data_IF_971334336095
#
_entry.id   IF_971334336095
#
_cell.length_a   1.000
_cell.length_b   1.000
_cell.length_c   1.000
_cell.angle_alpha   90.00
_cell.angle_beta   90.00
_cell.angle_gamma   90.00
#
_symmetry.space_group_name_H-M   'P 1'
#
loop_
_entity.id
_entity.type
_entity.pdbx_description
1 polymer ?
#
# COMPACT_ATOMS: atom_id res chain seq x y z
N UNK A 1 16.85 -60.38 8.45
CA UNK A 1 17.26 -59.75 7.26
C UNK A 1 15.89 -59.65 6.16
N UNK A 2 15.54 -60.48 5.58
CA UNK A 2 14.09 -60.68 4.56
C UNK A 2 12.92 -60.46 4.92
N UNK A 3 12.25 -60.16 6.37
CA UNK A 3 11.47 -59.74 6.83
C UNK A 3 11.65 -58.27 6.69
N UNK A 4 12.72 -57.60 7.07
CA UNK A 4 13.00 -56.11 7.52
C UNK A 4 12.53 -55.76 5.87
N UNK A 5 13.36 -56.11 4.84
CA UNK A 5 13.47 -55.86 3.65
C UNK A 5 11.85 -56.23 2.81
N UNK A 6 11.18 -56.88 3.36
CA UNK A 6 9.47 -57.05 3.11
C UNK A 6 8.81 -55.88 3.37
N UNK A 7 9.04 -55.64 4.52
CA UNK A 7 8.55 -54.27 5.02
C UNK A 7 8.57 -52.96 5.04
N UNK A 8 10.37 -53.16 4.23
CA UNK A 8 10.45 -51.84 3.54
C UNK A 8 9.47 -51.43 2.00
N UNK A 9 9.64 -52.69 1.80
CA UNK A 9 9.28 -52.70 0.06
C UNK A 9 7.63 -52.42 -0.01
N UNK A 10 7.00 -53.29 1.51
CA UNK A 10 5.60 -52.31 1.19
C UNK A 10 5.56 -50.98 1.87
N UNK A 11 6.75 -50.47 2.77
CA UNK A 11 6.23 -49.15 2.64
C UNK A 11 6.39 -48.17 1.58
N UNK A 12 7.66 -48.67 0.44
CA UNK A 12 7.61 -47.89 -0.46
C UNK A 12 6.45 -47.63 -2.06
N UNK A 13 6.18 -49.57 -2.04
CA UNK A 13 4.51 -49.24 -2.64
C UNK A 13 3.57 -48.69 -2.21
N UNK A 14 3.37 -48.50 -0.56
CA UNK A 14 3.15 -47.69 -0.43
C UNK A 14 2.76 -46.17 -0.49
N UNK A 15 3.84 -45.77 -0.01
CA UNK A 15 4.55 -44.26 -0.20
C UNK A 15 3.97 -43.98 -2.12
N UNK A 16 4.59 -45.02 -2.84
CA UNK A 16 4.15 -44.77 -4.28
C UNK A 16 2.56 -44.68 -4.33
N UNK A 17 1.71 -45.38 -4.07
CA UNK A 17 0.44 -45.12 -4.11
C UNK A 17 0.01 -43.83 -3.88
N UNK A 18 0.09 -43.32 -2.61
CA UNK A 18 0.32 -42.26 -1.97
C UNK A 18 -0.04 -40.65 -2.88
N UNK A 19 1.45 -40.98 -3.49
CA UNK A 19 1.80 -39.72 -4.35
C UNK A 19 0.73 -39.71 -5.61
N UNK A 20 -0.19 -41.00 -6.24
CA UNK A 20 -1.07 -41.04 -7.19
C UNK A 20 -2.46 -40.27 -6.45
N UNK A 21 -2.48 -40.21 -5.37
CA UNK A 21 -4.14 -39.68 -4.49
C UNK A 21 -3.43 -37.94 -4.48
N UNK A 22 -4.04 -37.22 -5.16
CA UNK A 22 -4.13 -35.89 -4.81
C UNK A 22 -4.99 -35.20 -3.41
N UNK A 23 -4.28 -34.68 -3.00
CA UNK A 23 -5.18 -34.33 -1.37
C UNK A 23 -5.21 -32.67 -0.86
N UNK A 24 -6.32 -31.92 -0.63
CA UNK A 24 -5.75 -30.60 -0.03
C UNK A 24 -5.32 -30.69 0.68
N UNK A 25 -4.30 -29.79 1.12
CA UNK A 25 -3.29 -30.02 2.42
C UNK A 25 -4.15 -28.94 4.06
N UNK A 26 -4.98 -27.84 3.07
CA UNK A 26 -5.73 -27.01 3.92
C UNK A 26 -7.09 -26.50 3.51
N UNK A 27 -7.83 -26.39 4.19
CA UNK A 27 -9.34 -26.14 3.57
C UNK A 27 -8.83 -24.66 3.07
N UNK A 28 -9.85 -24.42 1.82
CA UNK A 28 -9.74 -23.53 0.46
C UNK A 28 -10.39 -23.73 -0.16
N UNK A 29 -10.80 -22.47 -1.28
CA UNK A 29 -11.46 -22.59 -2.46
C UNK A 29 -10.10 -23.08 -3.89
N UNK A 30 -11.08 -23.87 -5.03
CA UNK A 30 -10.26 -24.08 -6.05
C UNK A 30 -10.40 -23.38 -6.50
N UNK A 31 -9.40 -22.64 -7.13
CA UNK A 31 -9.31 -21.79 -8.01
C UNK A 31 -9.58 -21.96 -9.44
N UNK A 32 -8.62 -22.98 -9.94
CA UNK A 32 -8.60 -23.81 -11.20
C UNK A 32 -8.24 -24.84 -11.20
N UNK A 33 -8.63 -25.75 -12.12
CA UNK A 33 -7.99 -27.47 -12.61
C UNK A 33 -7.73 -26.86 -14.03
N UNK A 34 -6.29 -27.38 -14.12
CA UNK A 34 -6.21 -27.47 -15.35
C UNK A 34 -5.70 -28.92 -15.86
N UNK A 35 -6.38 -30.08 -15.43
CA UNK A 35 -6.75 -31.38 -15.90
C UNK A 35 -7.84 -32.26 -16.20
N UNK A 36 -7.61 -32.29 -17.56
CA UNK A 36 -8.78 -33.69 -17.62
C UNK A 36 -8.92 -34.93 -17.74
N UNK A 37 -10.18 -35.45 -17.05
CA UNK A 37 -10.27 -36.93 -16.68
C UNK A 37 -9.74 -37.28 -18.63
N UNK A 38 -8.97 -38.75 -17.65
CA UNK A 38 -7.65 -39.16 -18.13
C UNK A 38 -6.55 -38.98 -18.81
N UNK A 39 -6.00 -37.56 -18.74
CA UNK A 39 -5.41 -36.47 -19.20
C UNK A 39 -3.62 -37.15 -18.22
N UNK A 40 -2.75 -37.04 -18.67
CA UNK A 40 -1.43 -37.57 -18.23
C UNK A 40 -0.81 -36.42 -17.77
N UNK A 41 -0.84 -36.16 -16.39
CA UNK A 41 -0.12 -35.15 -15.39
C UNK A 41 1.00 -35.80 -14.99
N UNK A 42 2.69 -34.78 -15.12
CA UNK A 42 3.71 -34.98 -14.82
C UNK A 42 3.95 -33.88 -13.70
N UNK A 43 4.62 -34.64 -13.04
CA UNK A 43 5.11 -34.14 -11.73
C UNK A 43 6.10 -33.36 -12.09
N UNK A 44 5.80 -31.86 -11.44
CA UNK A 44 7.05 -30.37 -11.87
C UNK A 44 8.56 -31.49 -11.54
N UNK A 45 9.39 -31.15 -12.93
CA UNK A 45 10.71 -31.73 -12.07
C UNK A 45 11.74 -30.29 -11.48
N UNK A 46 12.52 -31.02 -10.58
CA UNK A 46 13.01 -29.87 -9.85
C UNK A 46 14.00 -28.83 -10.63
N UNK A 47 13.74 -27.62 -9.94
CA UNK A 47 13.94 -26.36 -11.02
C UNK A 47 13.31 -25.86 -11.82
N UNK A 48 12.00 -27.17 -12.50
CA UNK A 48 11.27 -26.28 -13.70
C UNK A 48 9.71 -25.71 -13.06
N UNK A 49 9.82 -25.04 -13.24
CA UNK A 49 8.29 -24.19 -12.56
C UNK A 49 6.98 -25.40 -13.89
N UNK A 50 6.33 -25.68 -13.74
CA UNK A 50 5.22 -26.56 -14.21
C UNK A 50 3.61 -25.66 -13.65
N UNK A 51 2.73 -25.44 -14.29
CA UNK A 51 1.79 -25.41 -13.98
C UNK A 51 1.02 -26.24 -13.06
N UNK A 52 -0.14 -26.14 -12.03
CA UNK A 52 -0.17 -26.82 -11.46
C UNK A 52 -1.69 -27.29 -11.78
N UNK A 53 -1.86 -28.57 -11.44
CA UNK A 53 -3.20 -29.53 -12.12
C UNK A 53 -4.41 -28.81 -11.21
N UNK A 54 -4.28 -28.27 -9.90
CA UNK A 54 -5.26 -27.58 -9.36
C UNK A 54 -5.17 -26.58 -8.32
N UNK A 55 -5.18 -25.67 -8.27
CA UNK A 55 -5.01 -24.31 -7.72
C UNK A 55 -5.86 -24.32 -6.40
N UNK A 56 -4.98 -24.38 -5.55
CA UNK A 56 -5.91 -24.12 -4.04
C UNK A 56 -5.73 -22.67 -3.46
N UNK A 57 -6.72 -22.01 -2.95
CA UNK A 57 -6.45 -20.77 -2.49
C UNK A 57 -6.86 -20.69 -0.79
N UNK A 58 -6.41 -20.46 -0.14
CA UNK A 58 -6.73 -19.68 1.37
C UNK A 58 -7.41 -19.10 1.03
N UNK A 59 -8.52 -18.44 1.44
CA UNK A 59 -9.44 -17.35 1.51
C UNK A 59 -9.69 -17.07 3.13
N UNK A 60 -8.78 -17.52 3.95
CA UNK A 60 -8.50 -16.56 5.37
C UNK A 60 -8.22 -16.02 5.62
N UNK A 61 -6.96 -15.76 4.91
CA UNK A 61 -5.96 -15.01 5.11
C UNK A 61 -5.74 -13.83 4.07
N UNK A 62 -5.69 -12.47 3.63
CA UNK A 62 -5.90 -11.65 2.36
C UNK A 62 -4.75 -10.55 3.12
N UNK A 63 -3.78 -10.11 2.48
CA UNK A 63 -2.64 -9.29 2.45
C UNK A 63 -2.48 -8.76 1.03
N UNK A 64 -2.25 -7.49 1.07
CA UNK A 64 -1.65 -6.50 -0.16
C UNK A 64 -0.26 -6.31 -0.03
N UNK A 65 0.53 -6.86 -0.87
CA UNK A 65 2.34 -6.56 -1.91
C UNK A 65 1.82 -5.16 -2.12
N UNK A 66 2.64 -4.18 -2.03
CA UNK A 66 3.01 -3.00 -2.57
C UNK A 66 4.37 -2.90 -2.61
N UNK A 67 5.11 -2.68 -3.89
CA UNK A 67 6.48 -2.21 -4.48
C UNK A 67 6.59 -1.06 -3.65
N UNK A 68 7.33 -0.68 -2.89
CA UNK A 68 8.25 0.34 -2.07
C UNK A 68 8.77 0.76 -2.90
N UNK A 69 9.38 2.41 -3.19
CA UNK A 69 10.64 2.42 -3.36
C UNK A 69 11.85 2.36 -2.14
N UNK A 70 13.17 2.44 -2.76
CA UNK A 70 14.14 2.13 -1.65
C UNK A 70 14.76 3.54 -0.95
N UNK A 71 13.82 4.03 -1.57
CA UNK A 71 14.31 5.97 -0.83
C UNK A 71 13.16 5.93 0.36
N UNK A 72 12.29 5.52 0.34
CA UNK A 72 11.12 5.56 1.10
C UNK A 72 10.78 4.63 1.97
N UNK A 73 10.96 3.10 1.61
CA UNK A 73 11.29 1.87 1.91
C UNK A 73 12.03 2.01 3.37
N UNK A 74 12.85 2.86 3.49
CA UNK A 74 13.55 3.41 4.70
C UNK A 74 13.45 3.59 5.88
N UNK A 75 12.13 4.33 5.70
CA UNK A 75 11.44 5.06 6.40
C UNK A 75 10.28 4.05 7.03
N UNK A 76 9.58 2.82 6.46
CA UNK A 76 9.12 2.04 6.97
C UNK A 76 9.19 0.83 7.67
N UNK A 77 8.55 0.54 9.16
CA UNK A 77 8.47 -0.21 9.81
C UNK A 77 7.64 -1.39 9.93
N UNK A 78 7.60 -2.38 10.66
CA UNK A 78 6.63 -3.42 10.98
C UNK A 78 5.66 -2.66 12.15
N UNK A 79 4.21 -2.90 11.92
CA UNK A 79 3.19 -2.18 12.53
C UNK A 79 3.04 -0.96 11.94
N UNK A 80 3.67 -0.04 11.26
CA UNK A 80 3.21 1.14 10.90
C UNK A 80 1.19 0.77 10.43
N UNK A 81 0.79 1.90 10.96
CA UNK A 81 -0.94 1.61 10.54
C UNK A 81 -0.98 2.04 9.18
N UNK A 82 -1.36 1.45 8.23
CA UNK A 82 -2.08 1.68 6.88
C UNK A 82 -3.08 1.84 6.56
N UNK A 83 -3.53 2.94 5.31
CA UNK A 83 -4.58 2.63 4.45
C UNK A 83 -4.70 2.06 3.25
N UNK A 84 -5.55 1.17 3.12
CA UNK A 84 -5.96 0.52 1.71
C UNK A 84 -7.00 0.99 1.24
N UNK A 85 -6.78 0.91 -0.45
CA UNK A 85 -8.13 1.32 -1.11
C UNK A 85 -7.91 -0.02 -2.28
N UNK A 86 -8.82 -0.59 -2.06
CA UNK A 86 -9.26 -1.84 -3.40
C UNK A 86 -9.92 -1.05 -4.37
N UNK A 87 -9.53 -1.48 -6.02
CA UNK A 87 -10.64 -0.88 -6.85
C UNK A 87 -11.59 -1.67 -6.93
N UNK A 88 -12.03 -2.12 -6.44
CA UNK A 88 -13.21 -3.27 -6.72
C UNK A 88 -14.02 -2.62 -5.63
N UNK A 89 -14.08 -1.80 -4.88
CA UNK A 89 -14.87 -1.26 -3.78
C UNK A 89 -15.03 -0.16 -3.68
N UNK A 90 -13.91 0.85 -5.06
CA UNK A 90 -14.42 2.26 -5.09
C UNK A 90 -13.28 3.04 -4.15
N UNK A 91 -14.20 4.14 -3.65
CA UNK A 91 -14.05 4.74 -2.53
C UNK A 91 -13.91 4.40 -0.97
N UNK A 92 -14.01 3.06 -0.98
CA UNK A 92 -14.01 2.61 0.52
C UNK A 92 -12.38 2.42 0.70
N UNK A 93 -12.25 2.54 1.95
CA UNK A 93 -10.86 2.76 2.49
C UNK A 93 -11.04 1.91 3.86
N UNK A 94 -10.03 0.94 3.83
CA UNK A 94 -9.81 -0.46 4.67
C UNK A 94 -8.67 -0.05 5.67
N UNK A 95 -8.78 0.18 6.77
CA UNK A 95 -7.58 -0.42 8.24
C UNK A 95 -6.55 -1.04 7.68
N UNK A 96 -5.39 -1.00 7.75
CA UNK A 96 -4.21 -2.23 7.94
C UNK A 96 -3.21 -1.63 8.62
N UNK A 97 -2.04 -2.54 8.63
CA UNK A 97 -0.68 -2.55 9.34
C UNK A 97 0.16 -3.18 8.73
N UNK A 98 1.50 -2.48 8.30
CA UNK A 98 2.72 -3.18 7.70
C UNK A 98 2.64 -4.81 8.64
N UNK A 99 2.50 -5.62 7.84
CA UNK A 99 2.95 -7.17 8.49
C UNK A 99 4.51 -7.77 8.23
N UNK A 100 4.91 -6.86 6.82
CA UNK A 100 6.37 -7.43 6.46
C UNK A 100 6.44 -6.19 5.53
N UNK A 101 8.14 -5.97 5.69
CA UNK A 101 9.17 -5.44 4.76
C UNK A 101 10.10 -6.41 4.63
N UNK A 102 10.17 -6.28 2.84
CA UNK A 102 11.23 -7.44 2.54
C UNK A 102 12.87 -7.12 2.44
N UNK A 103 12.99 -8.20 2.81
CA UNK A 103 14.82 -8.07 2.80
C UNK A 103 15.86 -7.76 2.11
N UNK A 104 15.35 -7.46 0.82
CA UNK A 104 16.16 -7.24 -0.62
C UNK A 104 15.54 -6.19 -1.64
N UNK A 105 16.18 -5.56 -2.14
CA UNK A 105 15.89 -4.58 -3.46
C UNK A 105 15.53 -5.80 -4.50
N UNK A 106 13.97 -5.24 -4.72
CA UNK A 106 13.91 -5.89 -6.30
C UNK A 106 14.40 -5.32 -7.59
N UNK A 107 14.89 -5.36 -8.95
CA UNK A 107 15.67 -4.62 -9.56
C UNK A 107 14.59 -5.61 -10.84
N UNK A 108 12.98 -5.56 -10.78
CA UNK A 108 12.07 -5.78 -12.25
C UNK A 108 12.21 -4.72 -13.26
N UNK A 109 12.68 -4.11 -13.17
CA UNK A 109 12.68 -3.16 -14.04
C UNK A 109 13.85 -1.99 -14.13
N UNK A 110 14.41 -2.20 -15.93
CA UNK A 110 15.81 -1.17 -15.48
C UNK A 110 15.68 -0.17 -15.11
N UNK A 111 14.24 0.69 -14.29
CA UNK A 111 14.10 1.83 -13.65
C UNK A 111 13.32 2.84 -12.43
N UNK A 112 12.95 1.09 -11.67
CA UNK A 112 12.54 0.87 -10.76
C UNK A 112 13.41 0.24 -9.85
N UNK A 113 13.75 0.51 -8.54
CA UNK A 113 14.31 -0.19 -7.65
C UNK A 113 13.60 -0.43 -6.25
N UNK A 114 12.44 -1.59 -6.10
CA UNK A 114 11.43 -1.40 -5.28
C UNK A 114 11.77 -2.63 -4.33
N UNK A 115 10.99 -2.22 -2.54
CA UNK A 115 11.07 -3.60 -1.73
C UNK A 115 9.47 -3.67 -1.72
N UNK A 116 9.42 -5.19 -1.60
CA UNK A 116 7.92 -5.63 -1.63
C UNK A 116 7.68 -4.98 0.17
N UNK A 117 6.60 -4.78 -0.03
CA UNK A 117 5.97 -4.65 1.66
C UNK A 117 4.22 -4.86 1.44
N UNK A 118 4.37 -5.99 2.70
CA UNK A 118 3.61 -6.63 2.63
C UNK A 118 1.92 -5.63 3.56
N UNK A 119 1.05 -5.98 3.64
CA UNK A 119 0.29 -4.66 4.63
C UNK A 119 -1.17 -6.08 4.96
N UNK A 120 -0.96 -6.17 6.05
CA UNK A 120 -2.24 -7.00 6.12
C UNK A 120 -3.51 -6.13 6.98
N UNK A 121 -5.02 -6.45 6.74
CA UNK A 121 -6.33 -5.79 6.95
C UNK A 121 -6.63 -5.98 8.44
N UNK A 122 -6.61 -5.25 9.23
CA UNK A 122 -7.20 -5.23 10.62
C UNK A 122 -8.58 -5.79 10.83
N UNK A 123 -9.32 -5.88 9.87
CA UNK A 123 -10.80 -6.54 9.97
C UNK A 123 -11.05 -7.27 8.69
N UNK A 124 -10.49 -8.69 8.32
CA UNK A 124 -10.79 -9.07 7.11
C UNK A 124 -12.18 -9.40 7.25
N UNK A 125 -12.50 -9.58 7.94
CA UNK A 125 -14.52 -9.46 7.52
C UNK A 125 -15.03 -8.68 7.01
N UNK A 126 -14.58 -7.54 7.39
CA UNK A 126 -15.26 -6.29 6.59
C UNK A 126 -14.88 -6.42 4.64
N UNK A 127 -14.13 -7.87 3.90
CA UNK A 127 -13.55 -7.44 3.03
C UNK A 127 -14.25 -7.98 2.05
N UNK A 128 -15.34 -9.15 3.33
CA UNK A 128 -16.94 -9.53 2.18
C UNK A 128 -16.11 -10.80 0.99
N UNK A 129 -16.75 -10.46 0.05
CA UNK A 129 -15.82 -11.34 -1.18
C UNK A 129 -14.96 -11.02 -2.02
N UNK A 130 -13.57 -10.90 -1.33
CA UNK A 130 -12.25 -10.09 -2.34
C UNK A 130 -11.93 -11.46 -3.11
N UNK A 131 -11.42 -11.17 -4.34
CA UNK A 131 -10.65 -12.43 -4.58
C UNK A 131 -9.32 -12.12 -4.74
N UNK A 132 -8.25 -12.90 -4.56
CA UNK A 132 -6.83 -12.89 -4.99
C UNK A 132 -6.50 -12.59 -6.32
N UNK A 133 -5.68 -11.52 -6.10
CA UNK A 133 -5.64 -10.45 -7.55
C UNK A 133 -6.24 -9.18 -7.65
N UNK A 134 -6.77 -8.81 -6.96
CA UNK A 134 -7.43 -7.51 -7.08
C UNK A 134 -6.30 -6.31 -6.93
N UNK A 135 -6.13 -5.62 -7.60
CA UNK A 135 -5.62 -4.46 -7.82
C UNK A 135 -6.10 -3.61 -6.03
N UNK A 136 -4.45 -3.06 -5.44
CA UNK A 136 -4.85 -2.29 -4.35
C UNK A 136 -3.86 -0.88 -4.12
N UNK A 137 -4.09 0.13 -3.39
CA UNK A 137 -3.46 1.15 -3.35
C UNK A 137 -3.19 1.03 -2.10
N UNK A 138 -1.97 1.62 -1.37
CA UNK A 138 -1.49 1.34 -0.09
C UNK A 138 -0.78 2.62 0.14
N UNK A 139 -1.77 3.57 1.39
CA UNK A 139 -1.11 4.48 1.84
C UNK A 139 -0.44 4.46 3.02
N UNK A 140 0.85 4.30 3.45
CA UNK A 140 2.09 3.79 5.03
C UNK A 140 1.37 5.22 5.57
N UNK A 141 1.14 5.23 6.48
CA UNK A 141 0.98 6.44 7.92
C UNK A 141 2.08 6.49 8.55
N UNK A 142 3.24 7.00 7.98
CA UNK A 142 4.73 7.47 8.56
C UNK A 142 4.81 7.98 10.03
N UNK A 143 3.49 8.81 9.87
CA UNK A 143 3.48 10.07 11.25
C UNK A 143 2.28 10.67 11.11
N UNK A 144 1.90 10.72 12.77
CA UNK A 144 0.22 11.77 12.76
C UNK A 144 1.01 12.75 13.50
N UNK A 145 0.35 14.16 13.17
CA UNK A 145 0.19 15.83 14.26
C UNK A 145 -1.29 15.21 14.29
N UNK A 146 -1.35 15.49 15.79
CA UNK A 146 -3.27 15.28 16.00
C UNK A 146 -3.15 17.06 16.25
N UNK A 147 -4.43 17.33 16.29
CA UNK A 147 -4.64 19.17 16.89
C UNK A 147 -3.97 20.17 16.35
N UNK A 148 -2.89 19.98 15.22
CA UNK A 148 -2.44 20.69 14.47
C UNK A 148 -2.76 21.93 13.80
N UNK A 149 -2.02 22.98 13.41
CA UNK A 149 -2.80 24.32 12.59
C UNK A 149 -2.26 24.03 11.15
N UNK A 150 -2.90 23.70 10.09
CA UNK A 150 -2.50 23.12 8.94
C UNK A 150 -2.57 24.27 7.78
N UNK A 151 -1.96 24.65 6.87
CA UNK A 151 -2.49 25.04 5.46
C UNK A 151 -2.52 24.21 4.28
N UNK A 152 -2.80 24.37 3.14
CA UNK A 152 -2.70 23.89 2.12
C UNK A 152 -1.28 24.11 1.97
N UNK A 153 -0.26 22.77 1.09
CA UNK A 153 0.69 22.85 0.69
C UNK A 153 1.35 23.99 -0.40
N UNK A 154 0.47 23.64 -1.19
CA UNK A 154 0.13 24.52 -2.42
C UNK A 154 0.35 26.36 -2.12
N UNK A 155 0.21 26.47 -0.96
CA UNK A 155 0.44 27.97 -0.38
C UNK A 155 1.53 28.38 -0.24
N UNK A 156 2.48 27.36 -0.37
CA UNK A 156 3.53 27.49 0.59
C UNK A 156 4.77 28.23 -0.77
N UNK A 157 5.26 28.82 -0.03
CA UNK A 157 6.34 29.90 -1.23
C UNK A 157 7.71 29.38 -0.65
N UNK A 158 8.57 29.10 -1.35
CA UNK A 158 10.36 28.92 -0.87
C UNK A 158 10.31 28.59 0.69
N UNK A 159 9.44 27.46 1.01
CA UNK A 159 9.58 26.34 2.31
C UNK A 159 9.16 27.17 3.01
N UNK A 160 9.09 28.15 3.57
CA UNK A 160 8.85 28.86 4.90
C UNK A 160 7.68 30.32 4.80
N UNK A 161 7.53 30.77 3.63
CA UNK A 161 6.70 32.26 3.46
C UNK A 161 5.18 31.60 2.99
N UNK A 162 4.19 32.56 3.35
CA UNK A 162 2.79 32.52 2.68
C UNK A 162 2.60 33.89 2.49
N UNK A 163 1.32 33.57 1.48
CA UNK A 163 1.01 34.94 1.19
C UNK A 163 -0.24 35.25 2.00
N UNK A 164 -0.26 36.09 3.31
CA UNK A 164 -1.82 36.51 3.84
C UNK A 164 -2.18 37.40 3.22
N UNK A 165 -4.18 37.48 2.97
CA UNK A 165 -5.01 38.36 2.81
C UNK A 165 -5.13 39.14 4.04
N UNK A 166 -4.35 40.39 4.32
CA UNK A 166 -5.04 41.54 5.17
C UNK A 166 -5.97 41.94 4.72
N UNK A 167 -7.13 41.47 5.57
CA UNK A 167 -8.71 41.27 5.27
C UNK A 167 -8.98 43.73 5.75
N UNK A 168 -8.14 44.09 6.30
CA UNK A 168 -8.42 45.42 6.17
C UNK A 168 -8.17 46.40 5.47
N UNK A 169 -6.83 46.13 4.97
CA UNK A 169 -6.20 47.00 3.10
C UNK A 169 -6.60 46.21 2.17
N UNK A 170 -6.75 45.36 2.04
CA UNK A 170 -7.32 44.77 1.25
C UNK A 170 -5.93 44.05 0.39
N UNK A 171 -4.69 43.89 1.12
CA UNK A 171 -3.59 43.79 -0.10
C UNK A 171 -2.93 42.00 0.93
N UNK A 172 -2.02 41.38 -0.30
CA UNK A 172 -1.19 40.80 -0.19
C UNK A 172 -0.29 40.85 0.67
N UNK A 173 -0.42 40.20 2.14
CA UNK A 173 1.37 40.50 2.83
C UNK A 173 2.16 39.17 3.27
N UNK A 174 3.21 39.15 2.28
CA UNK A 174 4.24 37.76 2.65
C UNK A 174 4.59 37.76 4.21
N UNK A 175 4.47 36.54 4.82
CA UNK A 175 4.65 36.07 6.03
C UNK A 175 5.23 35.15 6.10
N UNK A 176 5.97 35.04 6.83
CA UNK A 176 7.11 33.94 7.28
C UNK A 176 6.56 32.85 8.56
N UNK A 177 6.80 32.01 8.11
CA UNK A 177 6.51 30.99 9.29
C UNK A 177 7.33 29.66 9.53
N UNK A 178 7.07 28.58 10.39
CA UNK A 178 7.88 27.83 11.01
C UNK A 178 6.68 26.12 10.37
N UNK A 179 7.43 25.59 9.08
CA UNK A 179 6.79 24.21 8.57
C UNK A 179 7.04 23.31 9.68
N UNK A 180 6.12 22.60 9.81
CA UNK A 180 6.25 21.21 10.38
C UNK A 180 6.27 19.68 9.46
N UNK A 181 5.66 18.66 9.62
CA UNK A 181 5.57 17.94 9.11
C UNK A 181 4.58 18.48 7.82
N UNK A 182 4.90 17.74 6.57
CA UNK A 182 4.33 18.54 5.33
C UNK A 182 4.19 16.78 4.18
N UNK A 183 2.39 17.09 3.75
CA UNK A 183 2.34 16.03 2.65
C UNK A 183 1.83 16.65 0.89
N UNK A 184 1.61 15.97 0.60
CA UNK A 184 1.17 16.48 -0.75
C UNK A 184 -0.12 17.64 -0.51
N UNK A 185 -1.03 17.69 0.02
CA UNK A 185 -2.38 18.18 1.00
C UNK A 185 -1.90 19.30 1.60
N UNK A 186 -1.41 19.17 2.83
CA UNK A 186 -1.49 19.70 3.97
C UNK A 186 0.30 19.98 4.08
N UNK A 187 0.53 21.10 4.79
CA UNK A 187 1.23 21.86 5.91
C UNK A 187 1.57 21.85 6.81
N UNK A 188 2.09 21.64 8.17
CA UNK A 188 2.12 21.63 9.31
C UNK A 188 2.57 23.04 10.05
N UNK A 189 1.74 23.90 10.73
CA UNK A 189 2.34 25.54 11.00
C UNK A 189 2.44 25.09 12.27
N UNK A 190 3.94 25.50 12.88
CA UNK A 190 4.58 25.19 14.29
C UNK A 190 4.30 26.65 14.69
N UNK A 191 4.79 27.40 14.24
CA UNK A 191 4.59 29.20 14.61
C UNK A 191 4.77 29.69 13.32
N UNK A 192 4.05 30.94 13.54
CA UNK A 192 3.86 32.84 12.34
C UNK A 192 2.30 32.75 12.19
N UNK A 193 1.56 31.80 11.96
CA UNK A 193 0.01 31.68 11.80
C UNK A 193 -0.57 31.97 12.92
N UNK A 194 -1.49 32.16 12.42
CA UNK A 194 -2.87 31.90 13.50
C UNK A 194 -4.05 31.25 12.43
N UNK A 195 -5.12 30.52 13.45
CA UNK A 195 -6.20 30.05 13.41
C UNK A 195 -7.46 30.90 12.79
N UNK A 196 -7.49 30.72 11.35
CA UNK A 196 -8.30 31.85 11.08
C UNK A 196 -7.59 32.85 10.10
N UNK A 197 -6.60 32.71 9.51
CA UNK A 197 -5.36 33.65 8.71
C UNK A 197 -5.93 33.21 7.10
N UNK A 198 -6.35 34.11 5.96
CA UNK A 198 -6.55 33.66 5.11
C UNK A 198 -5.47 33.73 3.92
N UNK A 199 -5.09 32.40 3.76
CA UNK A 199 -3.48 32.23 2.95
C UNK A 199 -4.58 32.21 1.44
N UNK A 200 -3.05 32.41 0.94
CA UNK A 200 -3.06 32.10 -0.86
C UNK A 200 -3.18 30.21 -1.50
N UNK A 201 -3.47 29.97 -2.16
CA UNK A 201 -3.57 29.13 -2.75
C UNK A 201 -3.03 29.01 -4.08
N UNK A 202 -3.24 30.66 -4.91
CA UNK A 202 -3.12 30.46 -6.02
C UNK A 202 -1.60 31.02 -6.61
N UNK A 203 -0.40 30.97 -5.72
CA UNK A 203 0.63 31.33 -5.80
C UNK A 203 1.45 31.46 -6.96
N UNK A 204 0.86 30.78 -8.03
CA UNK A 204 1.30 30.69 -9.06
C UNK A 204 0.92 31.38 -10.32
N UNK A 205 0.33 32.41 -9.79
CA UNK A 205 -0.37 33.39 -10.88
C UNK A 205 0.42 34.52 -10.90
N UNK A 206 0.46 34.89 -12.11
CA UNK A 206 1.11 36.15 -12.76
C UNK A 206 0.24 37.32 -11.79
N UNK A 207 1.17 38.25 -10.99
CA UNK A 207 0.88 39.38 -9.84
C UNK A 207 0.56 38.87 -8.54
N UNK A 208 0.70 37.76 -8.10
CA UNK A 208 1.27 37.62 -6.67
C UNK A 208 2.22 38.09 -6.03
N UNK A 209 2.05 39.19 -5.49
CA UNK A 209 3.06 39.64 -4.83
C UNK A 209 2.89 40.46 -3.63
N UNK A 210 3.87 40.82 -2.53
CA UNK A 210 4.17 41.69 -1.55
C UNK A 210 3.08 43.05 -1.83
N UNK A 211 1.96 43.51 -0.80
CA UNK A 211 1.39 44.86 -0.96
C UNK A 211 0.86 45.01 -2.10
N UNK A 212 0.21 43.95 -2.92
CA UNK A 212 -0.77 43.45 -4.11
C UNK A 212 -2.12 43.61 -3.49
N UNK A 213 -3.07 44.11 -4.28
CA UNK A 213 -4.66 44.32 -3.68
C UNK A 213 -5.00 43.26 -4.23
N UNK A 214 -5.92 42.53 -3.27
CA UNK A 214 -6.18 41.31 -3.42
C UNK A 214 -7.90 40.95 -2.74
N UNK A 215 -8.85 40.42 -3.65
CA UNK A 215 -10.23 40.39 -3.02
C UNK A 215 -10.14 38.28 -2.67
N UNK A 216 -10.81 37.92 -1.83
CA UNK A 216 -11.01 36.70 -2.05
C UNK A 216 -12.16 36.26 -2.83
N UNK A 217 -11.67 35.35 -3.64
CA UNK A 217 -12.93 34.93 -4.32
C UNK A 217 -13.88 33.90 -3.82
N UNK A 218 -15.13 34.18 -3.80
CA UNK A 218 -16.21 33.81 -3.16
C UNK A 218 -16.83 32.40 -4.25
N UNK A 219 -16.63 31.66 -4.18
CA UNK A 219 -17.28 30.15 -4.93
C UNK A 219 -18.43 30.33 -4.76
N UNK A 220 -19.68 30.64 -5.70
CA UNK A 220 -20.98 30.64 -5.96
C UNK A 220 -21.44 28.78 -5.76
#
# INVERSE_FOLDING_TARGET
>A
ATVEVAKSQIALARAQLEKTRLRAPFDGTVGEIQGELNEYVTPSPPGIATVPVIDLIDNTCFYVTAPIDEVDVARVEVGFPARLTLDAYGDMKFSGKVRRVGAYVLDLEKQARTVDVEVEFDNPAALGCVLAGYSADVEIILAVSEETLRIPSEAVVEEKFVYLLDTSEGQLVKSEFEPGMSNWDFTEVLSGLEAGDLVVTSVGKEGVADGVAAVRETQE
#
